data_IF_062382100222
#
_entry.id   IF_062382100222
#
_cell.length_a   1.000
_cell.length_b   1.000
_cell.length_c   1.000
_cell.angle_alpha   90.00
_cell.angle_beta   90.00
_cell.angle_gamma   90.00
#
_symmetry.space_group_name_H-M   'P 1'
#
loop_
_entity.id
_entity.type
_entity.pdbx_description
1 polymer ?
#
# COMPACT_ATOMS: atom_id res chain seq x y z
N UNK A 1 -4.06 2.16 -18.25
CA UNK A 1 -4.15 3.06 -18.80
C UNK A 1 -3.82 4.73 -18.80
N UNK A 2 -3.66 5.74 -19.55
CA UNK A 2 -3.40 7.00 -19.45
C UNK A 2 -4.57 7.63 -19.13
N UNK A 3 -4.56 7.99 -18.28
CA UNK A 3 -5.59 9.35 -18.09
C UNK A 3 -4.92 10.44 -17.24
N UNK A 4 -5.11 11.63 -17.77
CA UNK A 4 -4.69 12.80 -17.68
C UNK A 4 -3.00 12.64 -17.55
N UNK A 5 -2.53 12.42 -18.16
CA UNK A 5 -0.88 12.19 -18.12
C UNK A 5 -0.39 10.96 -16.98
N UNK A 6 -0.99 10.56 -16.13
CA UNK A 6 -0.72 9.62 -15.71
C UNK A 6 -0.94 8.08 -15.58
N UNK A 7 -0.11 7.48 -15.73
CA UNK A 7 -0.29 5.94 -15.85
C UNK A 7 -1.12 5.28 -14.59
N UNK A 8 -2.53 4.77 -14.93
CA UNK A 8 -3.46 4.33 -13.88
C UNK A 8 -3.94 2.76 -13.87
N UNK A 9 -3.30 2.31 -13.32
CA UNK A 9 -4.01 0.78 -13.22
C UNK A 9 -5.29 0.35 -12.48
N UNK A 10 -6.05 -0.56 -13.22
CA UNK A 10 -7.42 -0.86 -12.76
C UNK A 10 -7.80 -1.94 -12.53
N UNK A 11 -7.99 -2.34 -11.33
CA UNK A 11 -8.94 -3.68 -10.93
C UNK A 11 -10.33 -3.63 -11.10
N UNK A 12 -10.98 -4.33 -11.99
CA UNK A 12 -12.32 -4.63 -11.60
C UNK A 12 -12.80 -5.92 -11.40
N UNK A 13 -13.79 -6.25 -10.77
CA UNK A 13 -13.76 -7.45 -10.43
C UNK A 13 -15.53 -7.55 -10.61
N UNK A 14 -16.07 -8.28 -10.78
CA UNK A 14 -17.69 -8.68 -11.40
C UNK A 14 -18.10 -10.11 -10.44
N UNK A 15 -19.86 -9.73 -9.65
CA UNK A 15 -19.78 -10.68 -9.02
C UNK A 15 -21.24 -10.83 -9.11
N UNK A 16 -22.33 -11.91 -9.94
CA UNK A 16 -23.70 -12.30 -9.58
C UNK A 16 -24.39 -12.02 -8.47
N UNK A 17 -25.08 -11.48 -8.67
CA UNK A 17 -26.29 -10.87 -7.21
C UNK A 17 -27.87 -11.24 -7.80
N UNK A 18 -28.39 -11.52 -6.78
CA UNK A 18 -30.34 -11.75 -6.96
C UNK A 18 -30.86 -10.54 -7.65
N UNK A 19 -30.21 -9.54 -8.27
CA UNK A 19 -30.69 -8.33 -9.33
C UNK A 19 -29.71 -8.08 -10.40
N UNK A 20 -28.92 -8.72 -10.85
CA UNK A 20 -27.97 -9.02 -11.72
C UNK A 20 -26.46 -9.23 -10.91
N UNK A 21 -25.42 -8.03 -11.84
CA UNK A 21 -23.77 -8.07 -11.87
C UNK A 21 -23.70 -7.31 -11.15
N UNK A 22 -22.94 -7.51 -9.97
CA UNK A 22 -22.50 -6.22 -8.95
C UNK A 22 -21.05 -5.76 -9.70
N UNK A 23 -20.67 -5.03 -9.89
CA UNK A 23 -19.36 -4.21 -10.59
C UNK A 23 -18.57 -3.48 -9.11
N UNK A 24 -17.15 -4.04 -9.19
CA UNK A 24 -16.51 -3.27 -8.47
C UNK A 24 -15.13 -2.98 -9.23
N UNK A 25 -15.17 -1.24 -9.18
CA UNK A 25 -13.56 -0.88 -9.56
C UNK A 25 -12.75 -0.34 -8.33
N UNK A 26 -11.78 -0.80 -8.72
CA UNK A 26 -10.53 -0.19 -7.56
C UNK A 26 -9.36 0.86 -9.13
N UNK A 27 -9.18 1.84 -8.48
CA UNK A 27 -7.95 2.49 -9.40
C UNK A 27 -6.90 2.58 -8.71
N UNK A 28 -6.03 2.01 -9.02
CA UNK A 28 -4.26 1.90 -8.46
C UNK A 28 -3.80 3.04 -9.33
N UNK A 29 -3.09 4.17 -8.45
CA UNK A 29 -2.24 4.94 -9.04
C UNK A 29 -0.77 4.42 -9.12
N UNK A 30 -0.06 4.19 -9.94
CA UNK A 30 1.09 3.42 -10.28
C UNK A 30 2.69 4.90 -10.12
N UNK A 31 2.27 5.90 -9.46
CA UNK A 31 3.17 6.81 -8.95
C UNK A 31 3.67 6.43 -7.75
N UNK A 32 4.81 5.86 -8.43
CA UNK A 32 6.08 5.27 -7.67
C UNK A 32 6.54 6.79 -6.40
N UNK A 33 5.81 6.39 -5.31
CA UNK A 33 5.63 7.05 -3.87
C UNK A 33 7.17 6.67 -3.41
N UNK A 34 8.04 7.57 -3.34
CA UNK A 34 9.03 7.47 -2.28
C UNK A 34 8.88 7.83 -0.97
N UNK A 35 8.29 6.66 -0.04
CA UNK A 35 7.99 7.12 1.35
C UNK A 35 9.44 7.16 1.78
N UNK A 36 9.71 8.20 2.37
CA UNK A 36 10.81 8.22 3.67
C UNK A 36 9.66 7.78 5.34
N UNK A 37 10.45 7.22 6.10
CA UNK A 37 9.97 6.69 7.13
C UNK A 37 9.50 8.38 7.92
N UNK A 38 9.59 9.32 7.80
CA UNK A 38 8.89 10.91 8.31
C UNK A 38 7.80 10.74 7.65
N UNK A 39 7.52 10.66 6.45
CA UNK A 39 5.99 10.65 5.84
C UNK A 39 5.29 9.71 6.17
N UNK A 40 5.39 8.60 6.55
CA UNK A 40 4.95 7.64 7.32
C UNK A 40 4.75 7.82 8.91
N UNK A 41 5.25 8.85 9.09
CA UNK A 41 4.94 8.90 10.65
C UNK A 41 5.67 8.40 11.70
N UNK A 42 7.06 8.05 10.99
CA UNK A 42 8.11 7.65 12.12
C UNK A 42 8.99 8.58 12.73
N UNK A 43 8.90 8.89 13.61
CA UNK A 43 9.85 10.09 13.75
C UNK A 43 10.79 9.69 15.66
N UNK A 44 11.65 10.38 16.01
CA UNK A 44 12.62 10.14 17.48
C UNK A 44 12.92 8.60 17.26
N UNK A 45 12.41 8.56 18.65
CA UNK A 45 13.91 7.47 19.43
C UNK A 45 12.79 5.67 18.39
N UNK A 46 11.83 6.05 18.42
CA UNK A 46 10.98 5.07 17.17
C UNK A 46 11.49 4.41 15.88
N UNK A 47 12.12 5.74 15.35
CA UNK A 47 12.57 5.74 14.02
C UNK A 47 13.87 4.94 14.32
N UNK A 48 14.30 5.51 15.40
CA UNK A 48 16.03 5.09 15.42
C UNK A 48 15.74 3.68 16.03
N UNK A 49 14.79 3.21 16.80
CA UNK A 49 14.92 1.64 17.26
C UNK A 49 14.44 0.66 15.86
N UNK A 50 13.43 1.16 14.91
CA UNK A 50 13.18 0.40 13.81
C UNK A 50 14.47 0.70 13.26
N UNK A 51 15.48 1.51 12.53
CA UNK A 51 16.37 1.67 11.96
C UNK A 51 17.24 0.24 12.78
N UNK A 52 17.61 0.30 13.62
CA UNK A 52 18.40 -0.77 14.39
C UNK A 52 17.97 -2.23 14.37
N UNK A 53 16.82 -2.28 14.35
CA UNK A 53 16.25 -3.67 13.71
C UNK A 53 16.38 -4.27 12.54
N UNK A 54 16.25 -3.59 11.10
CA UNK A 54 16.57 -3.44 10.04
C UNK A 54 17.95 -3.48 9.39
N UNK A 55 18.74 -2.92 10.30
CA UNK A 55 19.98 -3.55 10.40
C UNK A 55 20.60 -4.95 11.00
N UNK A 56 19.75 -5.76 11.56
CA UNK A 56 20.34 -6.98 12.19
C UNK A 56 20.80 -8.20 11.00
N UNK A 57 21.43 -8.71 10.73
CA UNK A 57 21.82 -9.29 9.84
C UNK A 57 21.05 -10.71 9.77
N UNK A 58 19.70 -11.07 10.55
CA UNK A 58 19.09 -12.03 10.58
C UNK A 58 18.35 -11.66 11.73
N UNK A 59 16.71 -12.29 11.20
CA UNK A 59 15.63 -12.36 12.58
C UNK A 59 14.32 -11.98 11.39
N UNK A 60 13.08 -12.06 12.22
CA UNK A 60 11.90 -11.73 11.53
C UNK A 60 11.22 -10.36 11.96
N UNK A 61 10.93 -9.73 11.15
CA UNK A 61 9.96 -8.44 11.32
C UNK A 61 8.30 -8.90 10.95
N UNK A 62 7.99 -8.75 11.80
CA UNK A 62 6.43 -8.74 11.56
C UNK A 62 5.45 -7.41 11.31
N UNK A 63 5.20 -7.09 10.33
CA UNK A 63 4.38 -5.79 10.09
C UNK A 63 2.82 -6.83 9.90
N UNK A 64 1.94 -5.50 11.00
CA UNK A 64 0.44 -6.41 11.74
C UNK A 64 -0.34 -5.06 10.96
N UNK A 65 -1.65 -5.26 10.80
CA UNK A 65 -2.52 -4.38 10.85
C UNK A 65 -3.89 -5.19 10.18
N UNK A 66 -5.38 -4.16 10.30
CA UNK A 66 -6.08 -4.26 9.57
C UNK A 66 -5.85 -4.46 7.95
N UNK A 67 -7.04 -4.89 7.11
CA UNK A 67 -6.84 -4.58 5.57
C UNK A 67 -6.95 -2.90 5.24
N UNK A 68 -6.38 -2.44 4.92
CA UNK A 68 -6.23 -1.18 4.32
C UNK A 68 -6.57 0.08 5.20
#
# INVERSE_FOLDING_TARGET
>A
MRIQGKELDLRVSTVPTSFGESVVMRLLDRQTINFDFPSLGFDGERLDEFLDVLERPHGILLVTGPTG
#
